data_IF_298703943232
#
_entry.id   IF_298703943232
#
_cell.length_a   1.000
_cell.length_b   1.000
_cell.length_c   1.000
_cell.angle_alpha   90.00
_cell.angle_beta   90.00
_cell.angle_gamma   90.00
#
_symmetry.space_group_name_H-M   'P 1'
#
loop_
_entity.id
_entity.type
_entity.pdbx_description
1 polymer ?
#
# COMPACT_ATOMS: atom_id res chain seq x y z
N UNK A 1 -6.07 -5.75 0.99
CA UNK A 1 -8.04 -5.90 0.56
C UNK A 1 -7.75 -6.52 -0.78
N UNK A 2 -9.38 -7.59 -1.08
CA UNK A 2 -9.30 -8.29 -2.61
C UNK A 2 -9.58 -6.60 -3.12
N UNK A 3 -9.35 -7.00 -4.36
CA UNK A 3 -9.11 -5.87 -5.71
C UNK A 3 -11.25 -5.46 -5.57
N UNK A 4 -12.16 -6.77 -6.00
CA UNK A 4 -13.68 -6.32 -5.78
C UNK A 4 -14.19 -5.86 -4.82
N UNK A 5 -13.94 -6.19 -3.09
CA UNK A 5 -14.00 -5.39 -2.16
C UNK A 5 -13.51 -3.93 -2.43
N UNK A 6 -12.25 -3.58 -2.86
CA UNK A 6 -12.00 -2.27 -3.18
C UNK A 6 -12.99 -1.78 -3.62
N UNK A 7 -13.02 -2.03 -4.85
CA UNK A 7 -13.48 -1.49 -5.98
C UNK A 7 -15.34 -1.10 -5.58
N UNK A 8 -16.10 -1.76 -4.85
CA UNK A 8 -17.26 -2.23 -4.57
C UNK A 8 -17.33 -0.87 -2.92
N UNK A 9 -16.01 -0.53 -2.70
CA UNK A 9 -15.69 0.27 -1.49
C UNK A 9 -15.93 1.24 -1.86
N UNK A 10 -15.73 2.02 -3.17
CA UNK A 10 -15.40 3.52 -3.67
C UNK A 10 -16.83 3.84 -3.51
N UNK A 11 -16.93 5.41 -3.15
CA UNK A 11 -18.43 6.00 -3.16
C UNK A 11 -18.01 7.23 -3.80
N UNK A 12 -18.64 7.56 -5.00
CA UNK A 12 -18.70 8.51 -6.10
C UNK A 12 -19.67 9.28 -5.76
N UNK A 13 -19.10 10.43 -5.68
CA UNK A 13 -20.22 11.57 -5.21
C UNK A 13 -19.93 12.73 -6.00
N UNK A 14 -21.19 13.04 -6.95
CA UNK A 14 -20.85 14.16 -7.73
C UNK A 14 -21.93 15.39 -7.65
N UNK A 15 -21.29 16.56 -8.01
CA UNK A 15 -22.77 17.97 -7.96
C UNK A 15 -23.93 17.74 -8.47
N UNK A 16 -24.77 17.90 -7.64
CA UNK A 16 -26.32 17.38 -8.05
C UNK A 16 -26.65 15.96 -7.64
N UNK A 17 -25.93 15.11 -7.29
CA UNK A 17 -26.29 14.07 -6.28
C UNK A 17 -27.12 14.18 -5.19
N UNK A 18 -28.03 13.62 -4.98
CA UNK A 18 -28.92 13.30 -4.01
C UNK A 18 -28.66 11.84 -2.85
N UNK A 19 -27.64 12.23 -1.63
CA UNK A 19 -27.42 11.66 -1.37
C UNK A 19 -27.64 12.04 0.54
N UNK A 20 -28.26 11.19 1.06
CA UNK A 20 -28.98 10.85 2.46
C UNK A 20 -27.29 11.60 3.32
N UNK A 21 -27.75 12.76 4.28
CA UNK A 21 -26.63 13.51 4.90
C UNK A 21 -25.86 12.70 5.76
N UNK A 22 -27.06 12.32 6.92
CA UNK A 22 -27.00 11.42 8.01
C UNK A 22 -26.15 10.35 7.87
N UNK A 23 -26.72 9.54 6.72
CA UNK A 23 -26.47 8.26 6.72
C UNK A 23 -25.17 8.54 6.14
N UNK A 24 -24.67 9.33 4.93
CA UNK A 24 -23.52 9.49 3.79
C UNK A 24 -22.18 9.60 4.92
N UNK A 25 -22.23 10.55 6.31
CA UNK A 25 -21.78 10.90 7.61
C UNK A 25 -21.24 9.73 8.64
N UNK A 26 -22.24 9.08 8.54
CA UNK A 26 -22.41 7.58 9.26
C UNK A 26 -21.45 6.81 8.70
N UNK A 27 -21.73 6.28 7.64
CA UNK A 27 -21.00 5.66 6.56
C UNK A 27 -19.45 5.56 6.52
N UNK A 28 -18.85 7.12 6.13
CA UNK A 28 -17.71 7.55 6.32
C UNK A 28 -17.29 7.08 8.03
N UNK A 29 -17.52 7.63 8.95
CA UNK A 29 -17.30 7.36 10.54
C UNK A 29 -17.19 5.76 10.50
N UNK A 30 -17.83 5.00 10.37
CA UNK A 30 -17.95 3.35 10.67
C UNK A 30 -16.98 3.05 9.78
N UNK A 31 -16.64 3.51 8.36
CA UNK A 31 -15.29 2.97 7.17
C UNK A 31 -14.11 3.24 8.26
N UNK A 32 -14.20 4.00 9.50
CA UNK A 32 -12.85 4.10 10.05
C UNK A 32 -11.93 5.46 9.68
N UNK A 33 -13.13 6.94 9.24
CA UNK A 33 -12.59 8.07 8.72
C UNK A 33 -12.42 9.14 10.43
N UNK A 34 -11.27 9.21 10.79
CA UNK A 34 -11.03 9.78 11.83
C UNK A 34 -12.41 11.69 11.98
N UNK A 35 -12.88 11.45 12.85
CA UNK A 35 -14.06 12.51 12.90
C UNK A 35 -13.12 13.88 13.44
N UNK A 36 -12.96 14.94 13.51
CA UNK A 36 -11.91 16.06 14.21
C UNK A 36 -12.51 16.97 13.78
N UNK A 37 -12.37 18.44 14.07
CA UNK A 37 -12.70 19.40 13.95
C UNK A 37 -12.75 19.95 12.81
N UNK A 38 -11.31 20.00 12.14
CA UNK A 38 -10.52 19.74 11.22
C UNK A 38 -9.55 18.80 10.37
N UNK A 39 -9.66 19.11 9.25
CA UNK A 39 -9.05 17.55 8.33
C UNK A 39 -7.61 18.34 8.32
N UNK A 40 -6.88 17.45 8.78
CA UNK A 40 -5.38 17.90 8.63
C UNK A 40 -4.54 16.33 8.08
N UNK A 41 -4.53 15.08 8.10
CA UNK A 41 -3.97 13.86 7.29
C UNK A 41 -5.01 13.16 6.83
N UNK A 42 -4.38 12.89 5.91
CA UNK A 42 -5.29 11.19 5.09
C UNK A 42 -6.08 10.32 6.22
N UNK A 43 -7.33 10.18 5.92
CA UNK A 43 -7.88 9.34 6.46
C UNK A 43 -8.86 10.51 7.88
N UNK A 44 -8.40 11.72 7.54
CA UNK A 44 -9.60 12.50 8.50
C UNK A 44 -10.33 13.25 7.85
N UNK A 45 -11.57 13.00 8.21
CA UNK A 45 -12.95 14.27 7.97
C UNK A 45 -13.37 15.01 9.02
N UNK A 46 -13.79 16.26 8.73
CA UNK A 46 -14.60 17.51 9.43
C UNK A 46 -16.31 17.09 8.97
N UNK A 47 -16.61 17.30 9.80
CA UNK A 47 -18.46 17.82 9.81
C UNK A 47 -18.96 19.13 10.34
N UNK A 48 -19.86 20.10 9.30
CA UNK A 48 -19.94 21.14 9.90
C UNK A 48 -20.48 21.99 9.51
N UNK A 49 -21.80 21.22 9.84
CA UNK A 49 -23.19 21.86 9.01
C UNK A 49 -23.72 20.74 8.14
N UNK A 50 -23.46 21.51 6.69
CA UNK A 50 -24.15 21.03 5.77
C UNK A 50 -22.83 20.47 4.85
N UNK A 51 -21.46 20.69 5.77
CA UNK A 51 -20.12 20.93 5.24
C UNK A 51 -19.70 19.78 5.19
N UNK A 52 -19.14 18.26 4.67
CA UNK A 52 -18.23 17.50 4.77
C UNK A 52 -16.48 17.52 3.87
N UNK A 53 -15.85 17.76 4.84
CA UNK A 53 -14.66 17.56 4.43
C UNK A 53 -13.39 16.32 4.67
N UNK A 54 -12.96 15.63 3.71
CA UNK A 54 -12.46 14.73 3.31
C UNK A 54 -11.49 14.93 2.78
N UNK A 55 -10.18 14.05 3.58
CA UNK A 55 -8.93 13.73 3.18
C UNK A 55 -8.58 12.57 2.65
N UNK A 56 -8.39 12.37 1.59
CA UNK A 56 -8.48 11.02 1.06
C UNK A 56 -6.23 10.50 0.87
N UNK A 57 -6.66 9.15 0.83
CA UNK A 57 -4.98 8.71 1.01
C UNK A 57 -4.71 8.70 -0.75
N UNK A 58 -3.67 9.05 -1.49
CA UNK A 58 -2.84 9.78 -2.63
C UNK A 58 -3.64 10.44 -2.65
N UNK A 59 -3.99 11.25 -2.25
CA UNK A 59 -4.28 13.05 -2.80
C UNK A 59 -3.57 13.85 -1.70
N UNK A 60 -3.31 14.98 -2.69
CA UNK A 60 -2.31 16.16 -2.13
C UNK A 60 -2.37 17.19 -1.34
N UNK A 61 -4.32 16.97 -1.42
CA UNK A 61 -5.25 18.34 -0.72
C UNK A 61 -6.20 17.64 -0.66
N UNK A 62 -7.12 17.72 0.65
CA UNK A 62 -8.38 17.24 1.23
C UNK A 62 -9.16 17.88 0.00
N UNK A 63 -10.76 17.32 0.09
CA UNK A 63 -11.78 18.00 -0.56
C UNK A 63 -12.73 17.97 0.37
N UNK A 64 -13.85 19.33 0.05
CA UNK A 64 -14.61 19.57 0.80
C UNK A 64 -16.23 19.66 0.12
N UNK A 65 -16.99 18.97 0.58
CA UNK A 65 -18.41 18.48 -0.41
C UNK A 65 -19.23 19.25 0.59
N UNK A 66 -19.30 20.34 0.05
CA UNK A 66 -21.33 21.06 0.72
C UNK A 66 -22.60 20.43 -0.09
N UNK A 67 -23.59 20.53 0.93
CA UNK A 67 -24.73 19.86 0.81
C UNK A 67 -25.69 20.89 1.26
N UNK A 68 -26.79 20.88 0.78
CA UNK A 68 -28.31 21.43 0.92
C UNK A 68 -29.08 20.77 0.96
N UNK A 69 -29.43 19.95 2.32
CA UNK A 69 -30.03 18.94 2.82
C UNK A 69 -29.43 17.72 2.05
N UNK A 70 -29.99 16.86 1.39
CA UNK A 70 -29.55 15.83 1.14
C UNK A 70 -28.83 16.39 -0.40
N UNK A 71 -28.51 17.20 -1.00
CA UNK A 71 -28.45 17.54 -2.34
C UNK A 71 -26.69 18.45 -2.10
N UNK A 72 -25.97 17.25 -2.94
CA UNK A 72 -24.62 18.01 -2.98
C UNK A 72 -24.34 19.07 -4.10
N UNK A 73 -24.28 20.48 -3.30
CA UNK A 73 -24.04 22.21 -3.93
C UNK A 73 -22.55 22.12 -4.94
N UNK A 74 -21.33 21.77 -4.49
CA UNK A 74 -20.41 21.86 -4.98
C UNK A 74 -19.14 20.77 -3.97
N UNK A 75 -18.53 20.46 -4.70
CA UNK A 75 -17.32 19.98 -4.36
C UNK A 75 -15.94 20.78 -4.61
N UNK A 76 -14.88 21.01 -3.68
CA UNK A 76 -14.08 21.94 -3.91
C UNK A 76 -12.50 20.89 -3.18
N UNK A 77 -11.57 21.37 -4.07
CA UNK A 77 -10.30 20.96 -3.23
C UNK A 77 -9.41 22.12 -2.70
N UNK A 78 -9.24 22.10 -1.01
CA UNK A 78 -8.92 23.01 -0.54
C UNK A 78 -7.47 22.91 0.08
N UNK A 79 -6.73 24.03 0.62
CA UNK A 79 -5.19 24.04 1.14
C UNK A 79 -5.54 23.58 1.99
N UNK A 80 -5.07 22.25 2.68
CA UNK A 80 -5.27 21.71 4.15
C UNK A 80 -4.64 22.76 5.26
N UNK A 81 -3.48 23.73 5.36
CA UNK A 81 -3.10 24.70 5.94
C UNK A 81 -4.12 25.98 6.32
N UNK A 82 -3.86 26.53 5.22
CA UNK A 82 -4.71 27.76 4.82
C UNK A 82 -6.08 27.24 5.08
N UNK A 83 -6.61 26.42 4.69
CA UNK A 83 -8.45 26.13 4.72
C UNK A 83 -8.99 26.74 3.53
N UNK A 84 -8.65 27.27 2.75
CA UNK A 84 -8.96 27.98 1.44
C UNK A 84 -8.82 27.08 0.35
N UNK A 85 -10.11 27.28 -0.07
CA UNK A 85 -10.59 26.57 -1.02
C UNK A 85 -9.50 26.85 -2.51
N UNK A 86 -8.97 25.98 -3.33
CA UNK A 86 -8.21 25.88 -4.69
C UNK A 86 -8.77 26.03 -5.66
N UNK A 87 -9.88 24.98 -6.05
CA UNK A 87 -10.14 25.14 -7.20
C UNK A 87 -12.23 23.96 -7.06
N UNK A 88 -12.58 24.24 -8.01
CA UNK A 88 -14.05 23.28 -7.95
C UNK A 88 -13.77 22.18 -8.40
N UNK A 89 -14.12 21.13 -8.41
CA UNK A 89 -14.02 19.82 -9.40
C UNK A 89 -15.50 19.33 -9.28
N UNK A 90 -16.04 18.57 -10.26
CA UNK A 90 -17.42 17.84 -10.65
C UNK A 90 -17.58 16.96 -9.31
N UNK A 91 -16.75 15.97 -9.37
CA UNK A 91 -16.95 14.36 -8.86
C UNK A 91 -15.52 14.73 -7.69
N UNK A 92 -16.05 13.31 -6.53
CA UNK A 92 -14.63 12.81 -6.06
C UNK A 92 -15.17 11.42 -5.82
N UNK A 93 -14.28 10.62 -6.02
CA UNK A 93 -14.12 9.03 -5.61
C UNK A 93 -13.63 8.78 -4.25
N UNK A 94 -14.39 8.54 -3.08
CA UNK A 94 -14.06 8.37 -1.33
C UNK A 94 -13.88 6.94 -1.57
N UNK A 95 -12.22 6.66 -1.22
CA UNK A 95 -11.85 5.64 -0.94
C UNK A 95 -12.00 5.47 0.56
N UNK A 96 -11.86 4.37 0.76
CA UNK A 96 -11.60 3.69 1.99
C UNK A 96 -10.47 4.44 2.58
N UNK A 97 -10.22 4.76 3.98
CA UNK A 97 -9.11 4.95 4.64
C UNK A 97 -8.47 4.08 5.39
N UNK A 98 -9.07 2.33 5.35
CA UNK A 98 -7.89 1.24 5.53
C UNK A 98 -8.27 0.57 4.48
N UNK A 99 -7.17 -0.67 4.79
CA UNK A 99 -7.64 -2.26 3.74
C UNK A 99 -8.54 -2.80 5.20
N UNK A 100 -9.03 -2.33 5.83
CA UNK A 100 -10.39 -3.19 6.96
C UNK A 100 -11.60 -2.91 6.07
N UNK A 101 -12.30 -3.47 5.09
CA UNK A 101 -13.85 -3.12 4.78
C UNK A 101 -14.61 -4.09 5.55
N UNK A 102 -15.75 -3.52 6.09
CA UNK A 102 -16.49 -4.24 6.99
C UNK A 102 -17.82 -4.36 6.30
N UNK A 103 -17.93 -3.72 5.40
CA UNK A 103 -19.77 -2.91 4.34
C UNK A 103 -20.40 -4.22 3.99
N UNK A 104 -19.63 -5.30 2.98
CA UNK A 104 -19.74 -6.47 2.06
C UNK A 104 -20.30 -7.15 2.47
N UNK A 105 -20.86 -7.97 3.76
CA UNK A 105 -21.20 -9.24 4.22
C UNK A 105 -19.81 -10.71 4.50
N UNK A 106 -18.68 -9.50 4.78
CA UNK A 106 -17.74 -10.07 5.10
C UNK A 106 -17.62 -11.17 6.39
N UNK A 107 -18.34 -10.83 6.88
CA UNK A 107 -18.23 -11.44 8.51
C UNK A 107 -18.76 -12.92 8.52
N UNK A 108 -19.93 -12.91 7.39
CA UNK A 108 -19.93 -14.19 7.20
C UNK A 108 -19.49 -15.23 6.54
N UNK A 109 -18.35 -14.62 5.47
CA UNK A 109 -16.66 -15.59 4.75
C UNK A 109 -16.19 -15.77 6.09
N UNK A 110 -15.62 -14.51 7.51
CA UNK A 110 -14.70 -14.83 7.57
C UNK A 110 -14.83 -15.89 9.22
N UNK A 111 -16.40 -16.43 9.63
CA UNK A 111 -16.53 -16.71 10.81
C UNK A 111 -15.99 -18.19 10.72
N UNK A 112 -15.90 -18.85 9.52
CA UNK A 112 -15.42 -20.40 9.43
C UNK A 112 -13.81 -19.95 10.01
N UNK A 113 -13.16 -18.63 9.47
CA UNK A 113 -11.81 -18.48 9.80
C UNK A 113 -11.82 -18.35 11.04
N UNK A 114 -12.01 -17.57 11.53
CA UNK A 114 -12.24 -16.96 13.01
C UNK A 114 -12.53 -18.57 13.85
N UNK A 115 -13.42 -19.14 13.79
CA UNK A 115 -13.68 -20.31 14.81
C UNK A 115 -12.36 -21.45 14.40
N UNK A 116 -11.94 -21.78 13.39
CA UNK A 116 -11.13 -22.54 13.02
C UNK A 116 -9.51 -22.31 14.00
N UNK A 117 -9.27 -20.81 13.78
CA UNK A 117 -8.36 -20.51 14.27
C UNK A 117 -8.15 -20.16 15.83
N UNK A 118 -9.23 -19.57 16.35
CA UNK A 118 -10.04 -20.45 18.04
C UNK A 118 -9.39 -21.36 18.03
N UNK A 119 -10.12 -22.42 17.97
CA UNK A 119 -9.38 -23.72 17.76
C UNK A 119 -8.54 -24.19 17.69
N UNK A 120 -7.40 -24.08 16.64
CA UNK A 120 -6.20 -24.02 16.22
C UNK A 120 -5.06 -23.59 17.20
N UNK A 121 -5.05 -22.54 18.07
CA UNK A 121 -4.76 -22.04 18.36
C UNK A 121 -4.94 -21.53 20.12
N UNK A 122 -6.09 -22.08 20.42
CA UNK A 122 -6.58 -21.80 21.47
C UNK A 122 -7.08 -20.78 22.18
N UNK A 123 -6.72 -19.36 21.51
CA UNK A 123 -7.26 -17.87 21.99
C UNK A 123 -8.59 -17.24 21.73
N UNK A 124 -9.31 -16.21 22.08
CA UNK A 124 -10.92 -16.02 22.39
C UNK A 124 -10.59 -14.61 20.76
N UNK A 125 -11.72 -14.53 20.00
CA UNK A 125 -11.48 -13.50 18.80
C UNK A 125 -12.65 -13.09 18.83
N UNK A 126 -13.47 -13.34 20.02
CA UNK A 126 -14.83 -12.66 20.49
C UNK A 126 -15.49 -11.16 20.23
N UNK A 127 -14.33 -10.34 20.61
CA UNK A 127 -14.32 -9.19 20.32
C UNK A 127 -13.98 -8.75 18.93
N UNK A 128 -12.79 -9.24 18.08
CA UNK A 128 -12.83 -9.06 16.85
C UNK A 128 -14.28 -9.56 15.46
N UNK A 129 -15.05 -10.65 16.19
CA UNK A 129 -15.94 -10.98 15.67
C UNK A 129 -16.94 -10.18 15.86
N UNK A 130 -17.44 -9.10 16.93
CA UNK A 130 -18.49 -7.87 16.76
C UNK A 130 -18.19 -7.11 16.33
N UNK A 131 -16.63 -6.60 16.36
CA UNK A 131 -16.21 -6.18 15.40
C UNK A 131 -16.63 -6.10 13.73
N UNK A 132 -16.59 -7.26 13.32
CA UNK A 132 -16.43 -7.44 12.27
C UNK A 132 -18.23 -8.04 12.19
N UNK A 133 -18.89 -8.16 12.61
CA UNK A 133 -20.26 -8.37 12.80
C UNK A 133 -21.03 -6.88 12.44
N UNK A 134 -20.54 -6.26 13.30
CA UNK A 134 -21.15 -4.88 13.57
C UNK A 134 -20.43 -3.61 12.24
N UNK A 135 -19.65 -3.80 11.68
CA UNK A 135 -19.20 -3.07 11.20
C UNK A 135 -18.64 -1.82 11.68
N UNK A 136 -17.32 -2.04 12.26
CA UNK A 136 -17.01 -1.02 13.80
C UNK A 136 -15.41 -1.34 13.06
N UNK A 137 -15.08 -0.28 12.32
CA UNK A 137 -13.32 -0.42 12.42
C UNK A 137 -12.97 0.38 13.66
N UNK A 138 -11.96 -0.55 13.89
CA UNK A 138 -10.96 -0.17 15.29
C UNK A 138 -9.53 -0.22 14.92
N UNK A 139 -8.47 0.71 15.20
CA UNK A 139 -7.32 0.58 15.04
C UNK A 139 -6.62 -0.93 15.35
N UNK A 140 -6.04 -1.28 14.57
CA UNK A 140 -4.99 -2.60 15.00
C UNK A 140 -5.90 -3.62 14.12
N UNK A 141 -6.94 -3.52 13.92
CA UNK A 141 -7.74 -4.42 12.81
C UNK A 141 -6.74 -4.90 11.34
N UNK A 142 -5.82 -4.13 10.83
CA UNK A 142 -5.05 -4.35 10.05
C UNK A 142 -4.35 -5.85 10.03
N UNK A 143 -4.11 -6.52 11.39
CA UNK A 143 -3.50 -7.64 11.77
C UNK A 143 -4.34 -8.99 11.16
N UNK A 144 -5.60 -8.52 11.26
CA UNK A 144 -6.87 -9.38 11.19
C UNK A 144 -7.31 -9.31 9.51
N UNK A 145 -7.18 -9.00 8.43
CA UNK A 145 -6.96 -8.83 7.23
C UNK A 145 -7.01 -10.45 6.84
N UNK A 146 -6.19 -11.47 6.79
CA UNK A 146 -6.15 -12.85 6.21
C UNK A 146 -7.57 -13.27 7.47
N UNK A 147 -7.96 -13.04 8.43
CA UNK A 147 -9.20 -13.84 8.97
C UNK A 147 -9.97 -12.83 8.03
N UNK A 148 -10.48 -11.38 7.72
CA UNK A 148 -11.51 -11.17 6.90
C UNK A 148 -11.57 -11.76 5.34
N UNK A 149 -10.09 -11.80 5.20
CA UNK A 149 -10.29 -11.92 3.42
C UNK A 149 -10.04 -13.28 2.74
N UNK A 150 -9.24 -14.15 3.92
CA UNK A 150 -8.30 -15.85 3.35
C UNK A 150 -7.60 -15.07 2.15
N UNK A 151 -7.00 -16.57 1.80
CA UNK A 151 -6.05 -15.96 0.36
C UNK A 151 -6.71 -14.97 -0.64
N UNK A 152 -7.93 -14.63 -0.56
CA UNK A 152 -8.08 -13.41 -2.14
C UNK A 152 -7.47 -12.29 -1.60
N UNK A 153 -7.10 -12.31 -0.42
CA UNK A 153 -6.12 -10.75 -0.68
C UNK A 153 -5.02 -10.47 -1.05
N UNK A 154 -4.71 -10.54 -1.88
CA UNK A 154 -2.99 -10.25 -2.91
C UNK A 154 -2.59 -9.55 -3.45
N UNK A 155 -1.48 -8.56 -3.32
CA UNK A 155 -0.84 -7.57 -4.20
C UNK A 155 -0.89 -8.66 -5.77
N UNK A 156 -0.81 -9.37 -6.06
CA UNK A 156 -0.56 -9.79 -7.14
C UNK A 156 -1.96 -9.94 -8.03
N UNK A 157 -3.17 -9.74 -7.17
CA UNK A 157 -4.78 -9.90 -8.19
C UNK A 157 -4.38 -8.95 -8.46
N UNK A 158 -4.34 -7.47 -8.19
CA UNK A 158 -4.84 -6.58 -8.52
C UNK A 158 -3.93 -5.97 -9.90
N UNK A 159 -2.63 -7.17 -10.27
CA UNK A 159 -2.22 -6.69 -11.48
C UNK A 159 -2.65 -7.13 -12.62
N UNK A 160 -2.37 -6.52 -13.80
CA UNK A 160 -3.01 -6.94 -14.91
C UNK A 160 -2.93 -8.30 -15.78
N UNK A 161 -3.84 -8.48 -16.37
CA UNK A 161 -3.44 -10.06 -17.46
C UNK A 161 -2.22 -9.73 -18.25
N UNK A 162 -1.77 -8.78 -18.60
CA UNK A 162 -0.55 -8.66 -19.80
C UNK A 162 0.52 -7.73 -18.79
N UNK A 163 0.96 -8.10 -17.48
CA UNK A 163 1.94 -7.59 -17.21
C UNK A 163 3.11 -8.22 -17.16
N UNK A 164 4.25 -7.91 -17.50
CA UNK A 164 5.82 -8.25 -17.66
C UNK A 164 6.23 -8.30 -15.92
N UNK A 165 6.20 -9.21 -15.19
CA UNK A 165 7.46 -9.30 -13.91
C UNK A 165 8.79 -9.21 -13.81
N UNK A 166 9.49 -8.24 -13.08
CA UNK A 166 10.93 -8.12 -13.04
C UNK A 166 11.31 -8.71 -11.75
N UNK A 167 11.67 -9.99 -11.52
CA UNK A 167 12.67 -10.08 -10.19
C UNK A 167 14.09 -10.29 -9.95
N UNK A 168 14.62 -8.88 -9.67
CA UNK A 168 16.27 -8.36 -9.48
C UNK A 168 16.28 -9.06 -8.44
N UNK A 169 17.38 -9.80 -8.46
CA UNK A 169 18.45 -10.69 -7.36
C UNK A 169 17.07 -11.83 -6.86
N UNK A 170 16.58 -12.61 -7.39
CA UNK A 170 15.59 -13.37 -6.70
C UNK A 170 16.00 -14.42 -5.84
N UNK A 171 17.39 -14.70 -5.87
CA UNK A 171 17.47 -15.26 -4.20
C UNK A 171 17.99 -14.22 -3.00
N UNK A 172 18.15 -13.30 -2.92
CA UNK A 172 18.10 -11.84 -1.94
C UNK A 172 16.75 -11.71 -1.92
N UNK A 173 15.82 -11.45 -2.69
CA UNK A 173 14.16 -11.85 -2.53
C UNK A 173 13.81 -13.05 -1.69
N UNK A 174 14.15 -13.82 -1.94
CA UNK A 174 13.96 -15.20 -1.42
C UNK A 174 14.57 -15.27 0.35
N UNK A 175 15.96 -14.61 0.86
CA UNK A 175 16.85 -14.44 1.97
C UNK A 175 16.47 -13.35 2.37
N UNK A 176 15.56 -12.47 1.91
CA UNK A 176 14.50 -11.38 2.83
C UNK A 176 13.56 -11.86 2.86
N UNK A 177 12.77 -12.35 2.37
CA UNK A 177 11.32 -12.90 2.65
C UNK A 177 11.81 -14.54 4.10
N UNK A 178 13.11 -14.91 4.01
CA UNK A 178 13.16 -16.17 4.92
C UNK A 178 13.22 -15.01 6.21
N UNK A 179 14.38 -14.17 5.93
CA UNK A 179 14.41 -13.34 7.46
C UNK A 179 13.18 -12.32 8.13
N UNK A 180 12.33 -12.41 7.03
CA UNK A 180 10.97 -11.59 7.45
C UNK A 180 9.88 -12.41 8.32
N UNK A 181 9.63 -13.42 8.04
CA UNK A 181 9.19 -14.72 8.51
C UNK A 181 9.78 -14.66 9.63
N UNK A 182 11.02 -15.47 9.87
CA UNK A 182 11.73 -15.45 11.10
C UNK A 182 11.23 -14.35 11.90
N UNK A 183 11.50 -13.21 11.33
CA UNK A 183 11.32 -11.70 12.53
C UNK A 183 9.89 -12.02 13.04
N UNK A 184 8.76 -11.95 12.19
CA UNK A 184 7.76 -12.36 12.56
C UNK A 184 6.99 -13.65 13.23
N UNK A 185 7.93 -14.33 13.28
CA UNK A 185 8.17 -15.56 14.31
C UNK A 185 8.28 -15.75 15.68
N UNK A 186 9.80 -14.89 15.35
CA UNK A 186 10.36 -14.99 16.81
C UNK A 186 9.55 -13.80 18.01
N UNK A 187 8.97 -12.59 17.28
CA UNK A 187 8.31 -11.98 17.79
C UNK A 187 7.05 -12.64 17.95
N UNK A 188 6.22 -13.18 17.77
CA UNK A 188 5.14 -13.77 18.02
C UNK A 188 5.84 -14.74 19.24
N UNK A 189 6.63 -15.59 19.03
CA UNK A 189 7.39 -16.46 20.15
C UNK A 189 7.59 -15.48 21.51
N UNK A 190 7.85 -14.26 21.30
CA UNK A 190 8.40 -13.14 22.44
C UNK A 190 7.19 -12.79 23.40
N UNK A 191 5.71 -13.24 22.84
CA UNK A 191 4.40 -13.52 23.45
C UNK A 191 4.04 -14.37 24.75
N UNK A 192 4.88 -15.26 24.77
CA UNK A 192 4.72 -16.57 25.41
C UNK A 192 3.77 -16.95 25.56
N UNK A 193 3.02 -17.35 26.92
CA UNK A 193 1.91 -17.78 26.85
C UNK A 193 0.67 -17.21 26.93
N UNK A 194 0.87 -16.00 26.83
CA UNK A 194 -0.32 -14.64 26.59
C UNK A 194 -0.77 -14.65 25.81
N UNK A 195 -0.81 -15.37 24.29
CA UNK A 195 -0.73 -15.40 23.10
C UNK A 195 -2.53 -14.68 22.81
N UNK A 196 -2.78 -13.94 22.51
CA UNK A 196 -4.13 -13.12 22.61
C UNK A 196 -4.44 -13.21 20.88
N UNK A 197 -3.29 -13.30 20.05
CA UNK A 197 -3.28 -12.74 18.57
C UNK A 197 -2.94 -14.01 18.19
N UNK A 198 -3.57 -14.50 16.27
CA UNK A 198 -3.41 -15.29 15.65
C UNK A 198 -2.11 -15.56 15.73
N UNK A 199 -1.54 -17.14 14.84
CA UNK A 199 -0.24 -17.38 14.60
C UNK A 199 0.12 -16.22 12.99
N UNK A 200 1.32 -16.08 13.07
CA UNK A 200 1.99 -14.87 11.69
C UNK A 200 1.16 -15.54 10.55
N UNK A 201 0.73 -16.85 10.30
CA UNK A 201 0.78 -17.58 9.00
C UNK A 201 -1.41 -17.37 8.65
N UNK A 202 -1.41 -16.27 10.14
CA UNK A 202 -3.16 -16.02 9.87
C UNK A 202 -3.11 -14.70 9.57
N UNK A 203 -2.11 -14.09 9.59
CA UNK A 203 -2.57 -12.40 9.68
C UNK A 203 -2.23 -11.74 8.05
N UNK A 204 -1.78 -12.74 7.29
CA UNK A 204 -1.54 -12.20 5.63
C UNK A 204 -1.37 -13.58 4.56
N UNK A 205 -1.57 -13.36 3.62
CA UNK A 205 -1.25 -14.77 2.30
C UNK A 205 0.22 -14.94 2.56
N UNK A 206 0.10 -16.47 2.46
CA UNK A 206 1.36 -16.95 2.40
C UNK A 206 2.21 -16.57 1.55
N UNK A 207 3.89 -16.81 1.52
CA UNK A 207 4.73 -15.63 0.42
C UNK A 207 4.74 -17.54 -0.83
N UNK A 208 3.94 -18.38 -0.66
CA UNK A 208 4.34 -19.45 -1.44
C UNK A 208 2.67 -19.26 -2.79
N UNK A 209 1.85 -18.58 -1.60
CA UNK A 209 0.38 -18.56 -2.56
C UNK A 209 0.69 -17.17 -2.99
N UNK A 210 2.12 -16.14 -2.57
CA UNK A 210 2.54 -14.52 -3.44
C UNK A 210 3.52 -15.73 -4.38
N UNK A 211 3.84 -16.02 -4.40
CA UNK A 211 5.09 -16.79 -5.42
C UNK A 211 4.15 -17.67 -6.31
N UNK A 212 3.31 -18.57 -6.41
CA UNK A 212 2.29 -19.04 -7.31
C UNK A 212 1.41 -18.03 -7.94
N UNK A 213 1.37 -16.94 -7.28
CA UNK A 213 0.73 -16.11 -8.04
C UNK A 213 1.59 -14.88 -9.07
N UNK A 214 2.45 -14.55 -8.99
CA UNK A 214 3.40 -14.63 -9.76
C UNK A 214 4.20 -14.90 -10.83
N UNK A 215 4.45 -16.28 -10.72
CA UNK A 215 4.46 -17.21 -11.89
C UNK A 215 3.61 -17.88 -13.07
N UNK A 216 2.39 -17.25 -12.48
CA UNK A 216 1.22 -17.13 -13.89
C UNK A 216 1.26 -16.22 -14.78
N UNK A 217 2.04 -15.11 -14.64
CA UNK A 217 2.78 -14.15 -15.16
C UNK A 217 4.14 -14.27 -15.79
N UNK A 218 4.05 -13.91 -17.04
CA UNK A 218 5.32 -13.62 -17.90
C UNK A 218 6.53 -12.77 -16.73
N UNK A 219 7.66 -13.87 -17.03
CA UNK A 219 8.84 -12.91 -15.83
C UNK A 219 10.38 -13.08 -16.34
N UNK A 220 10.77 -11.95 -16.31
CA UNK A 220 12.08 -12.44 -16.28
C UNK A 220 13.33 -12.13 -14.99
N UNK A 221 13.77 -12.93 -14.68
CA UNK A 221 14.72 -12.83 -13.66
C UNK A 221 16.19 -12.62 -13.48
N UNK A 222 16.55 -11.17 -13.11
CA UNK A 222 17.57 -11.02 -13.20
C UNK A 222 18.83 -11.00 -12.28
N UNK A 223 19.78 -12.04 -12.56
CA UNK A 223 20.68 -12.92 -12.02
C UNK A 223 21.52 -11.80 -11.70
N UNK A 224 22.64 -11.78 -10.59
CA UNK A 224 23.94 -11.50 -10.98
C UNK A 224 24.79 -12.72 -10.87
N UNK A 225 24.83 -13.61 -10.58
CA UNK A 225 25.56 -14.64 -10.87
C UNK A 225 24.92 -16.40 -12.01
N UNK A 226 25.69 -16.73 -12.99
CA UNK A 226 25.07 -17.36 -14.34
C UNK A 226 24.01 -18.43 -13.27
N UNK A 227 23.25 -17.97 -13.82
CA UNK A 227 21.64 -19.50 -13.04
C UNK A 227 22.14 -20.53 -14.29
N UNK A 228 21.79 -21.47 -13.69
CA UNK A 228 21.66 -22.96 -13.95
C UNK A 228 20.24 -23.18 -15.06
N UNK A 229 20.16 -22.52 -15.89
CA UNK A 229 18.80 -22.38 -17.14
C UNK A 229 19.07 -21.61 -18.13
N UNK A 230 18.06 -22.04 -19.01
CA UNK A 230 18.22 -20.78 -20.09
C UNK A 230 18.31 -19.51 -20.15
N UNK A 231 19.56 -18.27 -20.52
CA UNK A 231 19.34 -17.41 -20.08
C UNK A 231 20.28 -16.51 -20.72
N UNK A 232 20.24 -15.36 -20.92
CA UNK A 232 20.86 -13.94 -21.35
C UNK A 232 22.12 -13.48 -20.89
N UNK A 233 23.10 -13.34 -21.41
CA UNK A 233 24.33 -12.82 -20.27
C UNK A 233 24.44 -11.31 -20.30
N UNK A 234 24.37 -10.52 -19.92
CA UNK A 234 24.96 -9.30 -19.92
C UNK A 234 26.35 -9.38 -19.53
N UNK A 235 27.48 -8.67 -20.05
CA UNK A 235 29.21 -8.76 -19.82
C UNK A 235 28.84 -7.10 -19.31
N UNK A 236 29.06 -7.15 -17.57
CA UNK A 236 29.33 -5.80 -16.79
C UNK A 236 30.56 -5.95 -15.96
N UNK A 237 31.41 -4.87 -15.93
CA UNK A 237 32.00 -4.96 -14.88
C UNK A 237 31.32 -4.31 -13.36
N UNK A 238 31.81 -3.98 -12.14
CA UNK A 238 31.71 -3.23 -11.65
C UNK A 238 32.69 -2.31 -11.28
N UNK A 239 31.16 -1.26 -11.43
CA UNK A 239 32.45 -0.04 -11.26
C UNK A 239 33.08 0.31 -10.02
N UNK A 240 34.46 1.08 -10.28
CA UNK A 240 35.36 1.26 -9.26
C UNK A 240 34.80 2.53 -8.24
N UNK A 241 33.98 2.29 -6.81
CA UNK A 241 34.28 3.20 -5.99
C UNK A 241 35.38 3.97 -6.21
N UNK A 242 35.22 5.50 -6.18
CA UNK A 242 36.30 6.53 -5.95
C UNK A 242 36.59 7.14 -4.42
N UNK A 243 35.62 7.29 -3.92
CA UNK A 243 35.53 7.64 -2.62
C UNK A 243 36.33 9.16 -2.25
N UNK A 244 35.72 9.87 -2.53
CA UNK A 244 36.52 11.46 -3.19
C UNK A 244 37.74 11.45 -4.07
N UNK A 245 38.54 10.41 -4.36
CA UNK A 245 39.56 10.06 -5.20
C UNK A 245 39.44 10.75 -6.75
N UNK A 246 38.93 11.97 -6.92
CA UNK A 246 39.11 12.71 -8.43
C UNK A 246 39.62 12.34 -9.39
N UNK A 247 41.03 11.80 -9.10
CA UNK A 247 41.99 11.73 -9.62
C UNK A 247 42.12 10.44 -10.26
N UNK A 248 42.14 9.43 -9.62
CA UNK A 248 41.87 7.99 -9.79
C UNK A 248 40.25 8.10 -10.40
N UNK A 249 39.30 8.73 -10.38
CA UNK A 249 37.93 9.04 -11.36
C UNK A 249 38.69 9.43 -12.98
N UNK A 250 39.37 10.28 -13.27
CA UNK A 250 39.71 10.94 -14.32
C UNK A 250 40.88 9.98 -14.88
N UNK A 251 41.57 9.44 -14.19
CA UNK A 251 42.63 8.26 -15.11
C UNK A 251 41.54 7.36 -15.57
N UNK A 252 41.08 6.36 -14.72
CA UNK A 252 39.99 5.67 -15.47
C UNK A 252 39.14 6.15 -16.58
N UNK A 253 38.42 7.33 -16.68
CA UNK A 253 37.56 8.00 -17.28
C UNK A 253 38.49 7.92 -19.19
N UNK A 254 39.62 8.33 -18.73
CA UNK A 254 40.74 8.84 -19.51
C UNK A 254 41.26 7.10 -20.69
N UNK A 255 41.22 6.33 -19.53
CA UNK A 255 41.33 5.23 -20.12
C UNK A 255 40.11 4.39 -20.75
N UNK A 256 38.69 4.43 -20.37
CA UNK A 256 37.93 4.23 -21.45
C UNK A 256 37.66 4.90 -22.67
N UNK A 257 37.85 6.40 -22.21
CA UNK A 257 37.71 6.61 -23.67
C UNK A 257 38.44 6.30 -24.44
N UNK A 258 39.80 6.55 -24.38
CA UNK A 258 41.23 5.72 -25.18
C UNK A 258 40.52 4.36 -25.48
N UNK A 259 40.10 3.55 -24.86
CA UNK A 259 38.83 2.14 -25.49
C UNK A 259 37.71 2.48 -26.06
N UNK A 260 37.49 3.89 -26.65
CA UNK A 260 36.33 4.07 -27.42
C UNK A 260 34.99 3.68 -26.76
N UNK A 261 34.86 3.80 -25.02
CA UNK A 261 33.70 3.31 -24.79
C UNK A 261 32.63 4.63 -25.01
N UNK A 262 31.64 4.59 -24.61
CA UNK A 262 30.57 5.68 -24.54
C UNK A 262 30.25 6.11 -23.25
N UNK A 263 31.02 6.73 -22.30
CA UNK A 263 30.35 6.97 -21.14
C UNK A 263 29.35 8.15 -20.37
N UNK A 264 28.86 8.11 -19.40
CA UNK A 264 27.75 8.34 -19.15
C UNK A 264 28.17 8.81 -17.61
N UNK A 265 28.48 9.87 -17.41
CA UNK A 265 28.42 10.24 -15.81
C UNK A 265 27.00 10.94 -15.58
N UNK A 266 26.30 10.27 -14.64
CA UNK A 266 25.12 10.62 -13.69
C UNK A 266 25.47 11.17 -12.73
N UNK A 267 24.78 12.26 -12.74
CA UNK A 267 24.67 12.91 -11.57
C UNK A 267 23.44 13.38 -10.48
N UNK A 268 23.15 13.63 -9.42
CA UNK A 268 21.74 13.51 -8.58
C UNK A 268 21.12 15.04 -9.00
N UNK A 269 22.14 15.89 -9.47
CA UNK A 269 21.85 16.92 -9.04
C UNK A 269 23.03 18.69 -10.01
N UNK A 270 22.41 19.65 -10.34
CA UNK A 270 23.54 20.51 -10.60
C UNK A 270 24.48 20.99 -10.34
N UNK A 271 24.49 21.11 -9.34
CA UNK A 271 25.71 21.56 -8.64
C UNK A 271 26.88 19.98 -8.69
N UNK A 272 26.47 18.82 -8.73
CA UNK A 272 27.40 18.27 -9.08
C UNK A 272 28.10 17.86 -10.42
N UNK A 273 26.65 18.35 -11.40
CA UNK A 273 27.14 18.15 -12.39
C UNK A 273 28.03 19.23 -12.96
N UNK A 274 28.28 20.05 -12.49
CA UNK A 274 29.26 21.62 -12.49
C UNK A 274 30.63 21.14 -12.27
N UNK A 275 30.48 20.63 -10.90
CA UNK A 275 32.07 20.23 -10.39
C UNK A 275 32.34 18.83 -11.16
N UNK A 276 31.93 17.98 -11.90
CA UNK A 276 32.24 16.66 -12.30
C UNK A 276 32.95 18.14 -13.97
N UNK A 277 31.83 18.70 -14.64
CA UNK A 277 32.48 19.09 -16.17
C UNK A 277 33.74 19.78 -16.09
N UNK A 278 34.54 19.68 -14.86
CA UNK A 278 35.46 20.13 -14.86
C UNK A 278 36.95 18.98 -14.88
N UNK A 279 36.35 18.08 -15.11
CA UNK A 279 37.08 16.95 -14.46
C UNK A 279 37.06 16.32 -16.15
#
# INVERSE_FOLDING_TARGET
>A
CPRDQFELSLIPVRRGDNVDFEDFTRTLTQRGYERLNAVEHPGHIAIRGGIVDVFLHGEEQPHRIEFWGDEVQSIRIFDVETQRSIREVEEVEILPPSEVLLDFGLEYSSEKRLSDVERKDGINLKEIRELFRDGIYREGLEQYLYLLYGENSSPVSYFPRDILVILHHPGAVEAALERRIKEVEDLFMSYGQDKKQPRPENFSVSPEKIHEGLMRHQAIRNHELRPQCAHVSFRGGSSRRYDNQLGALKEDLKELYQKAFVIWLVCDNEGQRERLTDI
#
